data_IF_717976159177
#
_entry.id   IF_717976159177
#
_cell.length_a   1.000
_cell.length_b   1.000
_cell.length_c   1.000
_cell.angle_alpha   90.00
_cell.angle_beta   90.00
_cell.angle_gamma   90.00
#
_symmetry.space_group_name_H-M   'P 1'
#
loop_
_entity.id
_entity.type
_entity.pdbx_description
1 polymer ?
#
# COMPACT_ATOMS: atom_id res chain seq x y z
N UNK A 1 7.02 -3.18 -1.57
CA UNK A 1 6.31 -3.14 -0.55
C UNK A 1 4.79 -2.66 -1.04
N UNK A 2 4.90 -1.12 -1.05
CA UNK A 2 3.43 -0.41 -1.15
C UNK A 2 2.49 -1.70 -2.11
N UNK A 3 3.18 -1.87 -3.06
CA UNK A 3 2.14 -2.51 -3.84
C UNK A 3 1.70 -3.81 -3.70
N UNK A 4 2.46 -4.67 -3.00
CA UNK A 4 1.49 -5.55 -1.64
C UNK A 4 0.41 -5.08 -1.00
N UNK A 5 -0.03 -4.05 -0.73
CA UNK A 5 -1.10 -3.38 -0.35
C UNK A 5 -2.84 -4.21 -2.04
N UNK A 6 -1.83 -4.26 -2.78
CA UNK A 6 -2.94 -4.71 -3.49
C UNK A 6 -2.58 -6.63 -4.11
N UNK A 7 -2.41 -6.97 -2.99
CA UNK A 7 -2.24 -8.29 -2.79
C UNK A 7 -3.70 -9.24 -3.64
N UNK A 8 -4.44 -8.77 -2.90
CA UNK A 8 -6.11 -8.98 -3.58
C UNK A 8 -6.59 -7.73 -4.29
N UNK A 9 -6.37 -7.11 -5.80
CA UNK A 9 -6.60 -6.66 -6.37
C UNK A 9 -8.18 -6.50 -6.63
N UNK A 10 -8.78 -8.21 -6.76
CA UNK A 10 -9.96 -8.90 -6.84
C UNK A 10 -10.55 -8.28 -5.90
N UNK A 11 -10.23 -8.07 -4.73
CA UNK A 11 -11.51 -7.43 -3.77
C UNK A 11 -11.29 -6.11 -3.98
N UNK A 12 -10.22 -5.28 -4.57
CA UNK A 12 -10.00 -3.56 -4.64
C UNK A 12 -11.65 -3.34 -5.74
N UNK A 13 -10.93 -4.17 -6.55
CA UNK A 13 -12.22 -3.67 -7.71
C UNK A 13 -13.62 -4.35 -7.44
N UNK A 14 -13.69 -5.20 -6.59
CA UNK A 14 -15.33 -5.97 -6.08
C UNK A 14 -15.78 -4.56 -5.51
N UNK A 15 -15.06 -3.52 -5.33
CA UNK A 15 -16.31 -2.24 -4.23
C UNK A 15 -16.92 -2.18 -5.18
N UNK A 16 -16.54 -1.76 -6.65
CA UNK A 16 -17.45 -1.09 -7.25
C UNK A 16 -18.86 -2.01 -7.78
N UNK A 17 -18.57 -3.70 -7.53
CA UNK A 17 -19.84 -3.95 -7.98
C UNK A 17 -21.10 -4.19 -6.77
N UNK A 18 -21.08 -3.47 -5.71
CA UNK A 18 -21.77 -2.98 -4.86
C UNK A 18 -23.03 -1.98 -4.68
N UNK A 19 -24.23 -2.14 -4.53
CA UNK A 19 -25.13 -1.28 -4.63
C UNK A 19 -25.32 -0.21 -3.78
N UNK A 20 -25.60 -0.46 -2.68
CA UNK A 20 -25.82 -0.01 -1.18
C UNK A 20 -24.22 0.84 -0.70
N UNK A 21 -24.58 2.01 -0.64
CA UNK A 21 -23.23 2.53 0.22
C UNK A 21 -22.48 1.72 2.00
N UNK A 22 -23.22 1.08 2.12
CA UNK A 22 -22.96 0.09 3.44
C UNK A 22 -22.11 -1.12 2.78
N UNK A 23 -22.83 -1.84 1.99
CA UNK A 23 -22.14 -2.78 0.97
C UNK A 23 -20.58 -2.49 -0.09
N UNK A 24 -20.57 -1.03 -0.27
CA UNK A 24 -19.40 -0.70 -0.51
C UNK A 24 -18.49 -0.53 0.44
N UNK A 25 -19.11 -0.29 1.30
CA UNK A 25 -18.32 0.40 2.99
C UNK A 25 -17.67 -0.94 3.41
N UNK A 26 -18.70 -1.91 3.37
CA UNK A 26 -17.87 -2.98 4.14
C UNK A 26 -16.50 -3.73 3.28
N UNK A 27 -16.96 -3.27 1.65
CA UNK A 27 -16.14 -3.99 0.61
C UNK A 27 -14.88 -3.36 0.66
N UNK A 28 -15.01 -2.17 1.42
CA UNK A 28 -13.72 -0.80 1.31
C UNK A 28 -12.71 -1.87 2.63
N UNK A 29 -13.59 -1.40 3.72
CA UNK A 29 -12.74 -2.43 4.89
C UNK A 29 -12.70 -3.71 4.64
N UNK A 30 -13.04 -4.45 3.79
CA UNK A 30 -12.19 -6.12 3.45
C UNK A 30 -11.48 -5.94 2.82
N UNK A 31 -11.38 -5.06 1.28
CA UNK A 31 -9.92 -4.82 0.66
C UNK A 31 -8.65 -4.26 1.19
N UNK A 32 -9.03 -3.28 2.48
CA UNK A 32 -8.26 -2.41 3.16
C UNK A 32 -7.41 -3.93 3.84
N UNK A 33 -8.14 -5.08 4.58
CA UNK A 33 -7.59 -5.93 5.82
C UNK A 33 -6.84 -7.04 5.04
N UNK A 34 -7.73 -7.39 4.03
CA UNK A 34 -7.33 -8.75 3.15
C UNK A 34 -5.92 -8.13 3.20
N UNK A 35 -4.50 -6.88 2.54
CA UNK A 35 -3.90 -7.27 1.84
C UNK A 35 -2.59 -7.21 3.00
N UNK A 36 -2.84 -6.88 4.24
CA UNK A 36 -1.51 -6.98 5.47
C UNK A 36 -1.31 -7.98 5.36
N UNK A 37 -1.48 -9.20 5.41
CA UNK A 37 -0.83 -10.30 5.15
C UNK A 37 0.14 -10.19 4.49
N UNK A 38 0.39 -10.05 3.32
CA UNK A 38 1.18 -9.99 2.32
C UNK A 38 2.21 -9.35 2.10
N UNK A 39 3.37 -9.68 1.27
CA UNK A 39 4.71 -9.77 1.57
C UNK A 39 5.56 -9.93 2.51
N UNK A 40 4.99 -11.31 3.16
CA UNK A 40 5.53 -11.66 4.36
C UNK A 40 5.77 -13.10 4.12
N UNK A 41 6.52 -13.67 3.63
CA UNK A 41 6.93 -14.72 3.54
C UNK A 41 8.27 -15.62 4.42
N UNK A 42 8.28 -14.86 5.65
CA UNK A 42 9.21 -15.50 6.84
C UNK A 42 8.36 -14.94 8.32
N UNK A 43 8.77 -15.10 9.17
CA UNK A 43 8.82 -14.54 10.52
C UNK A 43 9.77 -13.83 10.98
N UNK A 44 10.85 -13.81 10.53
CA UNK A 44 12.02 -12.99 10.47
C UNK A 44 11.43 -11.63 10.06
N UNK A 45 11.36 -10.56 10.36
CA UNK A 45 11.31 -9.21 10.00
C UNK A 45 12.82 -9.17 9.04
N UNK A 46 12.04 -8.66 7.66
CA UNK A 46 13.31 -7.84 6.78
C UNK A 46 12.87 -6.32 6.19
N UNK A 47 13.58 -5.66 6.96
CA UNK A 47 13.40 -4.34 6.25
C UNK A 47 13.85 -4.09 4.53
N UNK A 48 13.00 -3.01 4.28
CA UNK A 48 12.87 -2.93 2.59
C UNK A 48 14.18 -2.23 2.51
N UNK A 49 14.38 -2.05 1.39
CA UNK A 49 15.21 -1.00 0.71
C UNK A 49 15.06 0.19 1.00
N UNK A 50 15.83 0.90 1.68
CA UNK A 50 15.31 2.93 1.67
C UNK A 50 15.36 2.90 0.30
N UNK A 51 14.27 3.73 -0.50
CA UNK A 51 14.44 3.51 -1.80
C UNK A 51 15.09 5.48 -2.01
N UNK A 52 15.98 5.69 -2.96
CA UNK A 52 16.39 6.72 -3.55
C UNK A 52 15.69 7.58 -3.93
N UNK A 53 15.86 8.76 -3.83
CA UNK A 53 15.26 9.75 -4.40
C UNK A 53 14.83 9.85 -6.22
N UNK A 54 13.33 9.87 -6.81
CA UNK A 54 13.42 9.84 -7.72
C UNK A 54 13.45 8.25 -8.40
N UNK A 55 13.41 7.03 -7.10
CA UNK A 55 13.02 5.96 -7.58
C UNK A 55 11.85 5.72 -8.20
N UNK A 56 11.68 4.74 -8.97
CA UNK A 56 9.92 4.40 -9.33
C UNK A 56 9.85 3.00 -8.97
N UNK A 57 8.11 2.41 -8.91
CA UNK A 57 8.45 1.15 -8.98
C UNK A 57 7.07 0.73 -9.96
N UNK A 58 6.40 -0.11 -10.82
CA UNK A 58 5.47 -0.25 -11.48
C UNK A 58 4.79 -1.53 -11.61
N UNK A 59 3.97 -1.74 -11.60
CA UNK A 59 3.60 -3.34 -11.94
C UNK A 59 2.17 -3.45 -12.05
N UNK A 60 1.54 -4.17 -12.92
CA UNK A 60 0.17 -4.57 -12.71
C UNK A 60 -0.47 -5.92 -12.45
N UNK A 61 -1.73 -5.89 -12.14
CA UNK A 61 -2.37 -7.36 -11.81
C UNK A 61 -3.53 -7.85 -13.02
N UNK A 62 -3.08 -9.15 -13.27
CA UNK A 62 -4.21 -9.55 -14.14
C UNK A 62 -5.30 -9.95 -13.06
N UNK A 63 -6.47 -9.82 -13.28
CA UNK A 63 -7.65 -10.52 -12.68
C UNK A 63 -8.25 -11.19 -13.33
N UNK A 64 -8.51 -11.15 -14.57
CA UNK A 64 -8.97 -12.40 -15.48
C UNK A 64 -10.21 -11.82 -15.78
N UNK A 65 -10.82 -10.33 -16.06
CA UNK A 65 -11.52 -9.72 -16.69
C UNK A 65 -11.96 -9.76 -17.87
N UNK A 66 -12.60 -10.51 -18.62
CA UNK A 66 -13.09 -10.32 -19.99
C UNK A 66 -13.47 -9.88 -21.00
N UNK A 67 -13.93 -8.34 -20.17
CA UNK A 67 -15.08 -7.51 -21.13
C UNK A 67 -13.77 -7.13 -22.65
N UNK A 68 -14.26 -7.05 -23.50
CA UNK A 68 -13.76 -6.19 -24.45
C UNK A 68 -13.96 -5.00 -24.00
N UNK A 69 -12.46 -4.17 -24.09
CA UNK A 69 -12.04 -2.93 -23.28
C UNK A 69 -11.64 -2.34 -24.53
N UNK A 70 -11.32 -0.77 -24.53
CA UNK A 70 -10.46 0.28 -25.43
C UNK A 70 -9.82 0.53 -24.53
N UNK A 71 -8.65 -0.51 -25.65
CA UNK A 71 -7.57 0.11 -24.50
C UNK A 71 -6.21 1.24 -24.80
N UNK A 72 -7.52 2.40 -25.38
CA UNK A 72 -6.60 3.79 -25.48
C UNK A 72 -5.96 4.24 -24.21
N UNK A 73 -7.52 4.04 -23.01
CA UNK A 73 -7.08 4.91 -21.78
C UNK A 73 -5.97 4.24 -21.31
N UNK A 74 -5.91 3.32 -21.06
CA UNK A 74 -4.86 2.09 -19.98
C UNK A 74 -3.12 2.71 -20.85
N UNK A 75 -3.52 3.15 -21.95
CA UNK A 75 -1.58 3.37 -22.26
C UNK A 75 -1.44 4.73 -21.98
N UNK A 76 -2.42 5.49 -21.45
CA UNK A 76 -1.91 6.96 -20.76
C UNK A 76 -2.28 6.26 -19.52
N UNK A 77 -2.35 5.90 -18.64
CA UNK A 77 -2.51 5.47 -17.36
C UNK A 77 -0.66 4.92 -17.07
N UNK A 78 -1.02 4.70 -15.29
CA UNK A 78 0.44 4.38 -15.00
C UNK A 78 1.57 3.28 -15.48
N UNK A 79 0.96 2.67 -16.00
CA UNK A 79 1.49 1.69 -16.67
C UNK A 79 1.31 1.47 -18.41
N UNK A 80 1.78 1.88 -18.94
CA UNK A 80 1.66 1.81 -21.07
C UNK A 80 1.42 0.23 -21.46
N UNK A 81 1.57 -0.63 -20.78
CA UNK A 81 1.38 -1.95 -21.38
C UNK A 81 0.24 -2.92 -20.78
N UNK A 82 -0.02 -2.34 -19.90
CA UNK A 82 -1.67 -2.35 -19.49
C UNK A 82 -2.89 -2.17 -20.22
N UNK A 83 -3.93 -3.18 -20.20
CA UNK A 83 -5.39 -2.86 -20.80
C UNK A 83 -6.18 -2.87 -19.95
N UNK A 84 -7.36 -1.73 -20.06
CA UNK A 84 -8.01 -1.19 -19.12
C UNK A 84 -8.72 -2.30 -18.10
N UNK A 85 -8.85 -3.55 -18.22
CA UNK A 85 -9.05 -4.32 -17.01
C UNK A 85 -7.96 -5.09 -16.18
N UNK A 86 -6.91 -4.62 -16.19
CA UNK A 86 -6.26 -5.03 -15.72
C UNK A 86 -5.79 -3.41 -14.26
N UNK A 87 -5.36 -3.86 -12.91
CA UNK A 87 -5.32 -3.09 -11.69
C UNK A 87 -3.53 -2.94 -11.88
N UNK A 88 -3.53 -1.40 -12.06
CA UNK A 88 -1.93 -0.53 -12.29
C UNK A 88 -1.37 -0.28 -11.27
N UNK A 89 -0.41 -0.08 -11.03
CA UNK A 89 0.15 0.57 -9.98
C UNK A 89 1.29 1.30 -10.48
N UNK A 90 1.78 2.29 -9.47
CA UNK A 90 3.20 3.27 -9.64
C UNK A 90 3.22 3.42 -8.21
N UNK A 91 4.55 3.62 -8.21
CA UNK A 91 5.42 4.68 -6.72
C UNK A 91 6.08 5.35 -7.16
N UNK A 92 6.48 6.08 -6.75
CA UNK A 92 7.77 7.13 -7.02
C UNK A 92 8.15 7.37 -5.14
N UNK A 93 9.62 7.33 -5.03
CA UNK A 93 10.08 8.57 -3.71
C UNK A 93 10.26 10.00 -4.06
N UNK A 94 8.95 10.29 -4.03
CA UNK A 94 9.21 11.57 -4.02
C UNK A 94 9.71 12.58 -3.33
N UNK A 95 10.26 12.33 -1.90
CA UNK A 95 11.13 13.12 -0.98
C UNK A 95 11.97 12.07 -0.21
N UNK A 96 13.53 12.28 0.03
CA UNK A 96 14.23 11.50 0.97
C UNK A 96 14.19 12.07 2.07
N UNK A 97 14.26 13.20 2.66
CA UNK A 97 14.70 14.26 3.60
C UNK A 97 13.61 15.32 4.19
N UNK A 98 12.24 14.44 4.74
CA UNK A 98 11.82 13.31 5.37
C UNK A 98 11.38 12.33 3.93
N UNK A 99 11.72 11.28 4.55
CA UNK A 99 11.46 10.08 3.23
C UNK A 99 9.89 9.89 2.85
N UNK A 100 9.68 10.54 2.00
CA UNK A 100 8.44 10.48 1.31
C UNK A 100 8.15 9.50 0.16
N UNK A 101 7.01 8.57 0.35
CA UNK A 101 7.07 7.75 -1.20
C UNK A 101 5.34 8.23 -1.44
N UNK A 102 4.95 8.35 -2.63
CA UNK A 102 3.43 8.65 -3.54
C UNK A 102 3.52 7.45 -4.05
N UNK A 103 2.33 7.09 -4.41
CA UNK A 103 1.81 5.65 -4.76
C UNK A 103 0.10 5.83 -5.14
N UNK A 104 0.31 5.52 -6.47
CA UNK A 104 -1.04 5.63 -7.34
C UNK A 104 -1.19 4.53 -7.74
N UNK A 105 -2.82 3.89 -7.89
CA UNK A 105 -3.11 2.44 -8.64
C UNK A 105 -4.43 2.91 -9.22
N UNK A 106 -4.99 1.87 -10.36
CA UNK A 106 -6.21 2.21 -10.91
C UNK A 106 -6.72 0.76 -11.46
N UNK A 107 -8.19 1.00 -12.16
CA UNK A 107 -8.38 0.30 -12.99
C UNK A 107 -9.50 0.34 -13.73
N UNK A 108 -9.13 0.92 -14.92
CA UNK A 108 -10.22 1.54 -16.16
C UNK A 108 -11.11 1.17 -16.16
N UNK A 109 -11.72 -0.02 -16.28
CA UNK A 109 -12.94 -1.25 -16.62
C UNK A 109 -13.85 -0.74 -15.54
N UNK A 110 -13.07 -0.50 -14.40
CA UNK A 110 -13.70 -0.94 -13.22
C UNK A 110 -13.83 0.46 -12.22
N UNK A 111 -13.47 2.01 -13.48
CA UNK A 111 -13.85 3.04 -13.01
C UNK A 111 -13.14 3.56 -11.23
N UNK A 112 -12.23 2.45 -10.77
CA UNK A 112 -11.59 3.45 -9.75
C UNK A 112 -10.50 3.04 -9.37
N UNK A 113 -10.43 3.99 -8.20
CA UNK A 113 -8.61 4.38 -8.67
C UNK A 113 -8.04 4.70 -6.98
N UNK A 114 -7.12 4.87 -6.46
CA UNK A 114 -6.21 5.18 -5.05
C UNK A 114 -5.19 5.93 -5.16
N UNK A 115 -5.13 6.70 -4.71
CA UNK A 115 -3.83 7.58 -4.61
C UNK A 115 -2.89 7.65 -2.78
N UNK A 116 -2.14 7.53 -2.90
CA UNK A 116 -1.75 7.83 -1.35
C UNK A 116 -0.09 8.32 -1.23
N UNK A 117 -0.01 9.25 -0.08
CA UNK A 117 1.31 9.54 0.42
C UNK A 117 1.43 9.18 1.35
N UNK A 118 2.71 8.27 1.72
CA UNK A 118 3.47 7.55 2.81
C UNK A 118 4.84 8.50 3.34
N UNK A 119 4.99 8.75 4.66
CA UNK A 119 6.31 9.09 5.76
C UNK A 119 6.16 7.73 6.56
N UNK A 120 7.73 7.70 6.40
CA UNK A 120 7.70 7.06 7.81
C UNK A 120 8.71 7.95 9.10
N UNK A 121 8.59 7.65 9.84
CA UNK A 121 9.10 8.21 11.29
C UNK A 121 9.28 6.41 12.01
N UNK A 122 10.59 6.56 12.05
CA UNK A 122 11.67 5.60 12.82
C UNK A 122 11.62 6.04 14.06
N UNK A 123 11.74 5.40 15.63
CA UNK A 123 11.88 5.32 16.51
C UNK A 123 12.17 4.24 17.43
N UNK A 124 13.73 4.31 17.99
CA UNK A 124 13.87 3.10 18.82
C UNK A 124 13.09 3.04 20.24
N UNK A 125 13.18 1.95 20.56
CA UNK A 125 12.41 1.59 21.89
C UNK A 125 13.35 0.60 22.53
N UNK A 126 14.43 0.49 22.54
CA UNK A 126 15.16 -0.29 23.52
C UNK A 126 15.26 -1.96 22.90
N UNK A 127 14.42 -2.32 23.15
CA UNK A 127 14.54 -3.68 22.85
C UNK A 127 13.43 -4.10 21.33
N UNK A 128 13.11 -2.91 21.29
CA UNK A 128 12.17 -2.61 19.63
C UNK A 128 12.67 -1.57 18.72
N UNK A 129 12.41 -1.71 17.96
CA UNK A 129 11.95 -0.60 16.72
C UNK A 129 10.48 -0.32 16.15
N UNK A 130 10.35 0.84 16.43
CA UNK A 130 8.74 1.45 15.53
C UNK A 130 8.96 2.09 14.54
N UNK A 131 8.27 2.12 13.78
CA UNK A 131 8.15 2.52 12.18
C UNK A 131 6.76 3.40 12.05
N UNK A 132 6.29 4.44 12.39
CA UNK A 132 5.37 5.01 12.45
C UNK A 132 4.85 5.40 10.72
N UNK A 133 3.75 4.76 10.15
CA UNK A 133 3.29 5.03 8.73
C UNK A 133 2.51 6.09 8.76
N UNK A 134 3.15 7.15 8.24
CA UNK A 134 2.16 8.76 8.35
C UNK A 134 1.96 9.39 7.01
N UNK A 135 0.43 9.35 7.09
CA UNK A 135 -0.29 9.83 5.86
C UNK A 135 -1.20 9.16 5.23
N UNK A 136 -1.64 9.17 4.38
CA UNK A 136 -3.57 8.69 3.79
C UNK A 136 -3.06 8.62 2.57
N UNK A 137 -4.02 7.47 2.23
CA UNK A 137 -4.71 7.22 0.90
C UNK A 137 -6.16 7.80 0.37
N UNK A 138 -6.51 7.58 -0.68
CA UNK A 138 -7.63 7.86 -1.05
C UNK A 138 -8.16 7.34 -2.06
N UNK A 139 -8.98 6.62 -1.69
CA UNK A 139 -9.66 5.51 -2.46
C UNK A 139 -10.81 6.22 -3.44
N UNK A 140 -11.23 6.68 -4.60
CA UNK A 140 -12.09 6.96 -5.54
C UNK A 140 -12.54 6.57 -6.05
N UNK A 141 -14.41 5.83 -5.36
CA UNK A 141 -15.31 5.45 -6.81
C UNK A 141 -15.46 6.07 -7.48
N UNK A 142 -15.65 6.52 -9.39
CA UNK A 142 -16.02 7.44 -10.07
C UNK A 142 -17.33 7.57 -10.33
N UNK A 143 -18.24 6.92 -10.73
CA UNK A 143 -19.52 6.61 -10.36
C UNK A 143 -20.67 6.88 -9.44
N UNK A 144 -19.94 6.44 -8.47
CA UNK A 144 -20.09 7.08 -7.27
C UNK A 144 -19.98 8.08 -6.66
N UNK A 145 -18.96 8.76 -7.08
CA UNK A 145 -18.58 10.08 -6.56
C UNK A 145 -18.11 10.06 -4.97
N UNK A 146 -17.63 8.89 -4.91
CA UNK A 146 -17.02 8.49 -3.07
C UNK A 146 -15.83 8.22 -3.06
N UNK A 147 -15.60 9.42 -1.86
CA UNK A 147 -14.10 9.11 -1.29
C UNK A 147 -13.72 8.73 -0.28
N UNK A 148 -12.73 7.44 0.22
CA UNK A 148 -12.60 6.73 1.33
C UNK A 148 -11.23 7.53 1.50
N UNK A 149 -11.31 7.94 2.66
CA UNK A 149 -9.56 8.43 3.60
C UNK A 149 -9.59 7.38 4.47
N UNK A 150 -8.27 6.85 4.19
CA UNK A 150 -7.72 5.77 4.54
C UNK A 150 -6.26 5.71 5.75
N UNK A 151 -6.38 5.91 6.62
CA UNK A 151 -4.62 5.76 7.47
C UNK A 151 -4.03 4.57 7.35
N UNK A 152 -2.63 3.91 8.15
CA UNK A 152 -2.25 3.14 7.74
C UNK A 152 -1.62 3.02 9.50
N UNK A 153 -1.40 1.66 9.52
CA UNK A 153 -1.40 1.04 10.83
C UNK A 153 0.57 1.39 11.09
N UNK A 154 0.85 1.08 12.35
CA UNK A 154 2.39 1.31 12.71
C UNK A 154 2.98 0.24 12.62
N UNK A 155 4.16 0.18 12.32
CA UNK A 155 5.10 -1.02 12.34
C UNK A 155 6.25 -1.48 13.09
N UNK A 156 6.41 -2.10 13.87
CA UNK A 156 7.48 -2.83 14.94
C UNK A 156 8.48 -3.70 14.91
N UNK A 157 9.17 -4.06 14.87
CA UNK A 157 10.65 -4.89 14.83
C UNK A 157 11.11 -5.35 16.45
N UNK A 158 9.64 -6.42 16.72
CA UNK A 158 10.68 -6.64 18.09
C UNK A 158 11.74 -7.44 18.71
N UNK A 159 11.99 -7.72 19.74
CA UNK A 159 13.04 -8.50 20.27
C UNK A 159 14.42 -8.63 19.24
N UNK A 160 14.61 -7.52 19.43
CA UNK A 160 15.81 -7.05 18.23
C UNK A 160 17.68 -7.56 19.02
N UNK A 161 17.38 -8.17 20.37
CA UNK A 161 18.39 -8.73 20.57
C UNK A 161 18.56 -10.64 20.89
N UNK A 162 16.96 -10.60 20.39
CA UNK A 162 16.78 -12.13 20.60
C UNK A 162 16.51 -12.86 19.21
N UNK A 163 15.39 -13.31 18.94
CA UNK A 163 14.75 -13.72 18.02
C UNK A 163 13.84 -12.48 16.73
N UNK A 164 14.37 -12.14 15.75
CA UNK A 164 13.88 -10.86 16.03
C UNK A 164 12.06 -11.60 15.43
N UNK A 165 11.09 -10.65 15.44
CA UNK A 165 9.61 -10.88 14.86
C UNK A 165 8.86 -9.74 14.54
N UNK A 166 8.21 -9.90 13.79
CA UNK A 166 7.22 -8.39 13.15
C UNK A 166 5.64 -8.52 13.92
N UNK A 167 5.57 -6.94 13.88
CA UNK A 167 4.16 -6.89 14.74
C UNK A 167 3.26 -5.72 14.21
N UNK A 168 2.19 -5.53 14.00
CA UNK A 168 1.61 -4.39 13.34
C UNK A 168 0.79 -3.48 14.78
N UNK A 169 1.13 -2.33 15.04
CA UNK A 169 0.02 -2.13 15.87
C UNK A 169 -0.74 -0.44 15.41
N UNK A 170 -1.76 0.11 16.25
CA UNK A 170 -1.87 1.89 16.28
C UNK A 170 -3.15 1.36 15.52
N UNK A 171 -4.21 2.93 15.27
CA UNK A 171 -5.52 3.03 15.61
C UNK A 171 -4.60 3.50 13.85
N UNK A 172 -6.38 3.10 12.73
CA UNK A 172 -6.44 3.52 11.42
C UNK A 172 -8.20 3.79 11.90
N UNK A 173 -8.30 4.76 10.65
CA UNK A 173 -9.53 5.38 10.25
C UNK A 173 -10.02 5.12 9.23
N UNK A 174 -10.83 4.80 8.50
CA UNK A 174 -11.54 4.87 7.02
C UNK A 174 -12.33 5.25 6.76
N UNK A 175 -12.79 6.46 5.96
CA UNK A 175 -13.97 7.34 6.59
C UNK A 175 -14.58 7.69 5.17
N UNK A 176 -15.27 7.75 4.74
CA UNK A 176 -16.33 8.44 3.45
C UNK A 176 -17.67 9.74 4.07
N UNK A 177 -17.13 10.89 3.52
CA UNK A 177 -17.64 12.03 3.76
C UNK A 177 -18.91 12.01 3.34
N UNK A 178 -19.21 11.95 2.27
CA UNK A 178 -20.77 11.84 1.11
C UNK A 178 -21.46 10.79 1.52
N UNK A 179 -20.95 9.69 1.88
CA UNK A 179 -21.72 8.63 2.95
C UNK A 179 -22.22 8.44 4.42
N UNK A 180 -20.78 9.07 5.12
CA UNK A 180 -21.01 9.46 6.92
C UNK A 180 -20.79 7.79 6.87
N UNK A 181 -20.54 7.28 6.55
CA UNK A 181 -19.87 5.76 6.88
C UNK A 181 -17.98 6.36 7.50
N UNK A 182 -18.21 5.68 8.89
CA UNK A 182 -16.61 5.77 9.11
C UNK A 182 -16.40 4.45 10.00
N UNK A 183 -15.09 4.04 10.26
CA UNK A 183 -14.49 2.53 10.86
C UNK A 183 -13.51 2.93 11.33
N UNK A 184 -13.51 2.43 12.27
CA UNK A 184 -12.52 2.43 13.75
C UNK A 184 -11.95 1.25 14.02
N UNK A 185 -10.32 1.26 13.00
CA UNK A 185 -9.52 0.04 13.82
C UNK A 185 -8.46 0.06 14.25
N UNK A 186 -8.23 -0.74 15.32
CA UNK A 186 -7.01 -0.74 16.21
C UNK A 186 -6.17 -2.33 15.59
N UNK A 187 -4.82 -2.17 15.00
CA UNK A 187 -4.12 -3.51 15.12
C UNK A 187 -3.49 -3.58 16.88
N UNK A 188 -3.60 -4.43 17.03
CA UNK A 188 -3.22 -4.99 18.52
C UNK A 188 -2.10 -5.23 18.52
N UNK A 189 -1.17 -4.76 19.52
CA UNK A 189 0.27 -5.41 19.73
C UNK A 189 -0.21 -5.76 20.77
N UNK A 190 1.35 -7.19 21.12
CA UNK A 190 0.66 -8.76 21.95
C UNK A 190 1.22 -8.06 23.25
N UNK A 191 -0.12 -8.05 24.17
CA UNK A 191 -0.11 -7.42 25.76
C UNK A 191 1.36 -8.36 26.30
N UNK A 192 1.38 -7.84 27.51
CA UNK A 192 2.45 -8.38 28.22
C UNK A 192 2.40 -9.66 28.81
N UNK A 193 0.71 -9.91 28.89
CA UNK A 193 0.60 -11.49 29.62
C UNK A 193 -0.18 -12.28 28.98
N UNK A 194 -0.05 -13.14 28.46
CA UNK A 194 -0.77 -14.45 27.52
C UNK A 194 -1.87 -14.08 26.55
N UNK A 195 -1.08 -12.90 25.59
CA UNK A 195 -2.00 -12.49 24.61
C UNK A 195 -1.48 -13.08 23.33
N UNK A 196 -2.59 -13.33 22.07
CA UNK A 196 -2.79 -13.61 21.14
C UNK A 196 -1.79 -13.13 20.19
N UNK A 197 -1.19 -12.96 19.10
CA UNK A 197 -0.24 -12.04 17.92
C UNK A 197 -0.98 -11.73 17.39
N UNK A 198 -1.24 -10.19 16.69
CA UNK A 198 -1.25 -9.96 14.73
C UNK A 198 -3.27 -9.82 15.46
N UNK A 199 -3.76 -9.54 16.09
CA UNK A 199 -5.19 -9.44 16.36
C UNK A 199 -5.22 -7.90 15.72
N UNK A 200 -6.60 -8.07 15.27
CA UNK A 200 -7.52 -6.61 15.23
C UNK A 200 -9.10 -6.50 16.02
N UNK A 201 -9.09 -5.61 15.99
CA UNK A 201 -10.19 -4.89 16.71
C UNK A 201 -11.20 -3.64 15.30
N UNK A 202 -12.03 -3.83 15.27
CA UNK A 202 -12.19 -2.96 14.00
C UNK A 202 -14.19 -2.94 14.65
N UNK A 203 -14.60 -1.54 14.31
CA UNK A 203 -15.96 -1.11 14.75
C UNK A 203 -16.29 -0.83 13.51
N UNK A 204 -17.22 -0.61 12.80
CA UNK A 204 -17.95 0.20 12.06
C UNK A 204 -19.18 1.00 11.99
N UNK A 205 -19.40 2.10 11.98
CA UNK A 205 -20.66 3.24 12.02
C UNK A 205 -21.16 3.84 10.58
N UNK A 206 -22.37 3.98 10.78
CA UNK A 206 -23.40 3.93 9.66
C UNK A 206 -23.56 5.32 9.68
N UNK A 207 -24.08 6.38 8.73
CA UNK A 207 -24.28 7.72 8.92
C UNK A 207 -24.84 8.56 10.05
N UNK A 208 -25.46 7.98 10.77
CA UNK A 208 -25.93 8.52 12.42
C UNK A 208 -25.40 8.23 12.87
N UNK A 209 -23.65 7.55 13.08
CA UNK A 209 -22.75 7.05 13.70
C UNK A 209 -22.89 6.08 14.90
N UNK A 210 -24.50 4.91 14.73
CA UNK A 210 -24.64 4.01 15.17
C UNK A 210 -23.44 2.84 14.57
N UNK A 211 -23.06 2.32 15.57
CA UNK A 211 -21.98 0.78 15.22
C UNK A 211 -23.42 0.02 14.29
N UNK A 212 -23.07 -0.68 13.07
CA UNK A 212 -23.54 -1.53 12.53
C UNK A 212 -23.04 -2.92 12.51
N UNK A 213 -21.23 -3.09 12.76
CA UNK A 213 -20.76 -4.10 12.46
C UNK A 213 -19.39 -3.78 13.26
N UNK A 214 -18.85 -5.14 13.85
CA UNK A 214 -17.76 -5.49 14.11
C UNK A 214 -17.03 -5.90 13.65
N UNK A 215 -15.55 -6.07 13.63
CA UNK A 215 -14.40 -7.26 12.79
C UNK A 215 -14.02 -7.68 14.44
N UNK A 216 -13.35 -8.93 14.48
CA UNK A 216 -12.29 -8.62 15.07
C UNK A 216 -11.64 -10.70 14.54
N UNK A 217 -10.19 -11.02 14.81
CA UNK A 217 -9.35 -11.64 14.24
C UNK A 217 -8.14 -11.76 14.21
N UNK A 218 -7.19 -12.38 13.28
CA UNK A 218 -6.10 -11.96 13.06
C UNK A 218 -6.15 -11.72 11.69
N UNK A 219 -5.10 -10.58 11.44
CA UNK A 219 -4.87 -9.78 10.24
C UNK A 219 -4.11 -11.05 9.18
N UNK A 220 -3.34 -11.76 9.83
CA UNK A 220 -2.61 -12.58 8.86
C UNK A 220 -3.77 -14.39 8.83
N UNK A 221 -4.31 -14.17 9.62
CA UNK A 221 -5.10 -15.65 9.64
C UNK A 221 -6.60 -15.39 9.34
N UNK A 222 -7.53 -15.44 10.30
CA UNK A 222 -9.31 -15.50 10.02
C UNK A 222 -9.42 -13.97 10.82
N UNK A 223 -10.44 -13.23 9.98
CA UNK A 223 -11.66 -12.35 10.81
C UNK A 223 -12.47 -12.36 10.52
N UNK A 224 -13.15 -12.42 11.50
CA UNK A 224 -14.52 -12.25 11.46
C UNK A 224 -15.57 -11.18 12.12
N UNK A 225 -16.90 -10.93 11.14
CA UNK A 225 -17.59 -9.52 11.14
C UNK A 225 -19.05 -10.04 11.99
N UNK A 226 -19.30 -9.21 12.78
CA UNK A 226 -20.90 -9.64 13.14
C UNK A 226 -22.08 -8.18 13.07
N UNK A 227 -22.91 -8.19 12.58
CA UNK A 227 -23.39 -7.60 12.36
C UNK A 227 -24.98 -7.01 13.24
N UNK A 228 -25.15 -5.74 13.56
CA UNK A 228 -25.67 -5.36 14.35
C UNK A 228 -27.41 -5.83 14.35
N UNK A 229 -27.81 -5.77 13.18
CA UNK A 229 -29.31 -6.12 12.64
C UNK A 229 -29.52 -7.44 12.72
N UNK A 230 -28.26 -8.53 12.07
CA UNK A 230 -29.10 -9.78 11.45
C UNK A 230 -28.71 -10.66 12.35
N UNK A 231 -27.47 -10.17 13.60
CA UNK A 231 -26.39 -10.53 14.94
C UNK A 231 -25.64 -11.73 14.73
N UNK A 232 -25.86 -11.89 13.08
CA UNK A 232 -24.96 -12.96 12.41
C UNK A 232 -23.19 -13.04 12.52
N UNK A 233 -22.52 -13.48 12.89
CA UNK A 233 -21.39 -14.08 12.97
C UNK A 233 -20.96 -14.64 11.60
N UNK A 234 -20.09 -14.10 10.82
CA UNK A 234 -19.60 -14.87 9.48
C UNK A 234 -18.39 -14.54 9.35
N UNK A 235 -17.53 -15.18 8.46
CA UNK A 235 -15.64 -14.92 7.84
C UNK A 235 -15.85 -14.20 7.56
N UNK A 236 -15.48 -12.58 8.09
CA UNK A 236 -15.23 -11.24 7.31
C UNK A 236 -14.17 -11.67 6.02
N UNK A 237 -12.41 -12.37 6.39
CA UNK A 237 -11.74 -12.45 5.45
C UNK A 237 -10.90 -13.77 6.02
N UNK A 238 -10.38 -14.43 5.60
CA UNK A 238 -9.58 -15.85 5.60
C UNK A 238 -7.87 -15.98 4.44
N UNK A 239 -7.36 -14.98 4.80
CA UNK A 239 -6.10 -15.01 4.33
C UNK A 239 -5.19 -16.27 4.30
N UNK A 240 -5.91 -17.57 4.76
CA UNK A 240 -5.19 -19.21 4.51
C UNK A 240 -5.68 -19.35 3.44
N UNK A 241 -6.84 -19.21 3.13
CA UNK A 241 -7.70 -19.97 1.84
C UNK A 241 -7.72 -18.41 0.78
N UNK A 242 -7.51 -18.03 0.66
CA UNK A 242 -7.48 -16.41 -0.39
C UNK A 242 -6.46 -16.50 -0.67
N UNK A 243 -5.70 -16.83 -2.00
CA UNK A 243 -4.73 -16.97 -2.57
C UNK A 243 -4.41 -15.36 -3.38
N UNK A 244 -3.00 -15.09 -2.81
CA UNK A 244 -2.56 -13.90 -3.48
C UNK A 244 -2.56 -13.24 -4.50
N UNK A 245 -2.90 -12.58 -5.47
CA UNK A 245 -2.79 -12.44 -7.17
C UNK A 245 -1.16 -12.00 -7.31
N UNK A 246 -0.55 -12.51 -7.76
CA UNK A 246 0.93 -11.88 -8.27
C UNK A 246 0.83 -10.69 -9.25
N UNK A 247 1.68 -9.63 -8.60
CA UNK A 247 2.19 -8.41 -9.43
C UNK A 247 2.88 -9.03 -10.37
N UNK A 248 2.69 -8.58 -11.39
CA UNK A 248 3.28 -8.69 -12.70
C UNK A 248 4.50 -7.13 -13.30
N UNK A 249 5.45 -7.82 -13.39
CA UNK A 249 6.27 -6.83 -13.60
C UNK A 249 7.59 -6.68 -15.18
N UNK A 250 7.71 -5.72 -15.59
CA UNK A 250 8.76 -5.59 -16.83
C UNK A 250 9.95 -6.56 -16.44
N UNK A 251 10.59 -7.20 -17.32
CA UNK A 251 12.05 -7.79 -17.32
C UNK A 251 13.08 -6.43 -16.64
N UNK A 252 13.81 -6.76 -15.90
CA UNK A 252 14.75 -6.14 -15.28
C UNK A 252 15.42 -4.83 -16.94
N UNK A 253 15.94 -5.67 -18.01
CA UNK A 253 16.67 -5.46 -19.03
C UNK A 253 15.70 -4.43 -19.98
N UNK A 254 14.43 -4.12 -19.63
CA UNK A 254 13.40 -3.29 -20.27
C UNK A 254 12.92 -2.58 -19.22
N UNK A 255 13.45 -2.23 -18.44
CA UNK A 255 13.62 -1.24 -17.14
C UNK A 255 14.15 -0.37 -17.35
N UNK A 256 13.68 1.13 -16.99
CA UNK A 256 14.33 2.28 -16.83
C UNK A 256 15.12 2.24 -15.75
N UNK A 257 16.50 3.32 -15.61
CA UNK A 257 17.22 3.00 -14.77
C UNK A 257 17.05 3.47 -13.64
N UNK A 258 15.95 4.22 -13.14
CA UNK A 258 15.69 4.77 -12.05
C UNK A 258 14.31 3.73 -11.18
N UNK A 259 13.75 2.54 -12.06
CA UNK A 259 13.14 1.68 -11.57
C UNK A 259 14.00 0.51 -10.63
N UNK A 260 12.82 0.39 -9.20
CA UNK A 260 13.68 -0.20 -8.28
C UNK A 260 14.08 -1.71 -8.45
N UNK A 261 13.76 -2.92 -9.31
CA UNK A 261 14.45 -3.82 -9.19
C UNK A 261 15.40 -3.58 -10.25
N UNK A 262 16.13 -2.28 -11.06
CA UNK A 262 16.97 -2.77 -11.73
C UNK A 262 17.66 -1.82 -10.66
N UNK A 263 17.34 -0.83 -10.08
CA UNK A 263 18.56 -0.09 -9.62
C UNK A 263 18.99 -1.06 -8.06
N UNK A 264 18.21 -2.03 -7.32
CA UNK A 264 18.66 -2.50 -6.20
C UNK A 264 18.91 -4.47 -7.13
N UNK A 265 19.00 -4.62 -8.07
CA UNK A 265 19.04 -5.80 -8.85
C UNK A 265 20.29 -6.41 -8.39
N UNK A 266 21.78 -5.94 -8.21
CA UNK A 266 22.87 -6.58 -7.56
C UNK A 266 23.19 -6.37 -6.14
N UNK A 267 22.04 -5.65 -5.71
CA UNK A 267 21.81 -5.91 -3.64
C UNK A 267 21.21 -7.01 -3.99
N UNK A 268 20.17 -7.03 -4.33
CA UNK A 268 19.31 -8.25 -4.12
C UNK A 268 19.45 -9.71 -5.00
N UNK A 269 20.49 -9.76 -6.09
CA UNK A 269 21.32 -11.20 -6.39
C UNK A 269 22.12 -11.31 -5.30
N UNK A 270 23.16 -10.28 -4.73
CA UNK A 270 24.33 -11.10 -3.93
C UNK A 270 23.84 -11.18 -2.22
N UNK A 271 22.90 -10.74 -2.00
CA UNK A 271 22.18 -11.27 -0.81
C UNK A 271 21.25 -12.85 -0.93
N UNK A 272 20.40 -12.92 -1.93
CA UNK A 272 20.15 -13.74 -2.25
C UNK A 272 21.09 -15.28 -2.53
N UNK A 273 21.93 -14.64 -2.48
CA UNK A 273 23.50 -15.41 -2.93
C UNK A 273 24.47 -15.45 -1.93
N UNK A 274 23.95 -15.27 -0.62
CA UNK A 274 24.37 -14.91 0.80
C UNK A 274 26.09 -14.05 0.39
N UNK A 275 26.10 -13.72 -0.77
CA UNK A 275 27.30 -12.66 -0.52
C UNK A 275 27.27 -11.60 0.07
N UNK A 276 27.43 -11.20 1.60
CA UNK A 276 27.28 -10.12 2.15
C UNK A 276 27.96 -8.91 2.14
N UNK A 277 29.58 -9.16 1.63
CA UNK A 277 30.53 -7.83 1.73
C UNK A 277 29.98 -7.78 0.35
N UNK A 278 29.85 -7.94 -0.94
CA UNK A 278 29.32 -8.08 -2.53
C UNK A 278 27.97 -6.75 -2.15
N UNK A 279 27.05 -7.59 -1.56
CA UNK A 279 25.66 -6.35 -0.92
C UNK A 279 25.94 -5.45 -0.20
N UNK A 280 26.68 -5.52 0.58
CA UNK A 280 26.97 -3.89 1.15
C UNK A 280 28.08 -3.20 0.06
N UNK A 281 28.70 -3.65 -0.58
CA UNK A 281 29.25 -2.64 -1.28
C UNK A 281 28.23 -2.19 -2.73
N UNK A 282 27.65 -3.29 -2.78
CA UNK A 282 26.33 -2.47 -3.92
C UNK A 282 25.68 -1.36 -3.47
N UNK A 283 25.10 -2.06 -2.10
CA UNK A 283 24.46 -0.80 -1.66
C UNK A 283 24.98 0.78 -1.37
N UNK A 284 26.11 0.38 -0.96
CA UNK A 284 27.14 1.45 -0.70
C UNK A 284 27.15 2.23 -1.69
N UNK A 285 27.82 1.87 -2.89
CA UNK A 285 27.53 2.13 -4.25
C UNK A 285 26.25 3.60 -4.61
N UNK A 286 25.14 2.77 -4.21
CA UNK A 286 23.97 3.32 -4.82
C UNK A 286 23.70 4.29 -3.85
N UNK A 287 24.10 4.40 -2.72
CA UNK A 287 23.85 5.45 -1.63
C UNK A 287 24.52 6.96 -1.85
N UNK A 288 25.84 6.04 -2.36
CA UNK A 288 26.84 7.29 -2.19
C UNK A 288 26.43 7.85 -3.91
N UNK A 289 26.08 7.39 -4.71
CA UNK A 289 25.80 8.24 -5.79
C UNK A 289 24.96 9.01 -5.65
N UNK A 290 23.50 8.55 -4.80
CA UNK A 290 22.81 9.53 -4.76
C UNK A 290 23.16 10.51 -3.93
N UNK A 291 23.92 10.78 -2.99
CA UNK A 291 24.69 11.83 -1.82
C UNK A 291 25.32 12.90 -2.98
N UNK A 292 26.43 12.52 -3.99
CA UNK A 292 26.56 13.14 -5.05
C UNK A 292 25.76 13.98 -6.03
N UNK A 293 24.80 13.38 -6.25
CA UNK A 293 23.87 13.79 -7.28
C UNK A 293 22.87 14.85 -6.50
N UNK A 294 22.51 14.60 -5.19
CA UNK A 294 21.83 15.59 -3.62
C UNK A 294 23.02 16.39 -4.01
N UNK A 295 24.29 16.65 -3.60
CA UNK A 295 25.14 17.38 -3.60
C UNK A 295 24.98 18.72 -5.02
N UNK A 296 25.35 17.84 -6.08
CA UNK A 296 25.22 18.38 -7.05
C UNK A 296 24.34 19.49 -7.37
N UNK A 297 23.21 18.87 -7.18
CA UNK A 297 21.31 19.76 -7.40
C UNK A 297 21.78 20.70 -6.23
N UNK A 298 22.05 20.88 -5.20
CA UNK A 298 22.09 21.82 -4.22
C UNK A 298 23.34 23.06 -4.11
N UNK A 299 24.21 22.36 -4.65
CA UNK A 299 25.08 23.33 -5.52
C UNK A 299 25.08 24.03 -6.90
N UNK A 300 23.49 23.79 -7.32
CA UNK A 300 23.51 24.58 -8.94
C UNK A 300 21.79 25.23 -8.21
N UNK A 301 22.12 24.32 -6.96
CA UNK A 301 20.14 25.18 -6.46
C UNK A 301 19.07 24.75 -7.34
N UNK A 302 19.05 23.48 -7.76
CA UNK A 302 18.12 22.67 -8.20
C UNK A 302 17.64 22.37 -7.21
N UNK A 303 15.79 22.15 -7.49
CA UNK A 303 15.29 21.15 -6.64
C UNK A 303 15.26 20.09 -7.63
N UNK A 304 14.97 19.03 -7.01
CA UNK A 304 14.15 17.75 -7.81
C UNK A 304 12.82 17.67 -8.22
N UNK A 305 12.91 17.73 -9.61
CA UNK A 305 11.68 17.34 -10.32
C UNK A 305 11.27 15.48 -10.09
N UNK A 306 10.08 15.29 -10.00
CA UNK A 306 9.07 14.16 -9.49
C UNK A 306 8.55 14.15 -10.99
N UNK A 307 8.50 12.26 -11.32
CA UNK A 307 8.49 12.17 -12.64
C UNK A 307 6.52 11.94 -12.78
N UNK A 308 6.22 11.81 -11.93
CA UNK A 308 4.86 11.09 -12.08
C UNK A 308 3.83 12.17 -11.45
N UNK A 309 4.13 12.47 -10.20
CA UNK A 309 3.36 13.10 -8.71
C UNK A 309 3.96 14.53 -8.89
N UNK A 310 2.85 15.54 -8.44
CA UNK A 310 3.00 16.71 -8.01
C UNK A 310 2.55 17.18 -6.97
N UNK A 311 3.24 18.23 -6.19
CA UNK A 311 3.08 18.62 -4.77
C UNK A 311 1.89 19.43 -4.72
N UNK A 312 0.73 18.72 -4.06
CA UNK A 312 -0.23 19.06 -3.21
C UNK A 312 -0.36 19.77 -2.30
N UNK A 313 0.66 20.24 -1.73
CA UNK A 313 0.63 20.84 -0.36
C UNK A 313 1.57 20.37 0.82
N UNK A 314 1.90 21.00 1.75
CA UNK A 314 3.22 20.39 2.63
C UNK A 314 3.33 18.67 2.60
N UNK A 315 4.09 18.12 2.63
CA UNK A 315 4.20 16.50 2.76
C UNK A 315 3.37 16.14 1.60
N UNK A 316 1.97 16.33 1.03
CA UNK A 316 1.36 16.17 0.07
C UNK A 316 1.88 15.66 -1.52
N UNK A 317 1.54 14.76 -2.04
CA UNK A 317 1.74 14.35 -3.57
C UNK A 317 0.65 14.02 -3.91
N UNK A 318 0.18 14.28 -5.37
CA UNK A 318 -0.76 13.56 -6.20
C UNK A 318 -0.51 13.05 -7.71
N UNK A 319 -0.75 12.32 -8.77
CA UNK A 319 -0.66 11.36 -9.30
C UNK A 319 -1.24 12.22 -10.13
N UNK A 320 -0.04 13.15 -11.02
CA UNK A 320 -0.93 13.96 -12.13
C UNK A 320 -1.44 13.49 -13.28
N UNK A 321 -1.51 12.25 -13.88
CA UNK A 321 -2.48 11.57 -14.90
C UNK A 321 -3.66 10.61 -14.40
N UNK A 322 -4.02 10.96 -13.55
CA UNK A 322 -5.31 10.21 -12.39
C UNK A 322 -6.34 10.05 -13.60
N UNK A 323 -7.30 8.60 -13.43
CA UNK A 323 -8.17 8.23 -14.03
C UNK A 323 -9.58 9.07 -14.10
N UNK A 324 -9.52 9.81 -13.04
CA UNK A 324 -10.95 10.74 -13.19
C UNK A 324 -10.56 12.12 -14.31
N UNK A 325 -8.93 12.19 -14.32
CA UNK A 325 -8.93 13.37 -15.41
C UNK A 325 -8.85 12.85 -16.89
N UNK A 326 -8.57 11.94 -17.16
CA UNK A 326 -8.18 11.02 -18.58
C UNK A 326 -9.97 10.78 -18.87
N UNK A 327 -10.78 10.32 -17.82
CA UNK A 327 -12.29 10.37 -18.35
C UNK A 327 -12.83 10.91 -19.35
N UNK A 328 -12.76 12.42 -18.15
CA UNK A 328 -12.83 13.98 -19.19
C UNK A 328 -12.50 14.13 -20.37
N UNK A 329 -11.80 13.96 -21.17
CA UNK A 329 -11.00 14.26 -21.66
C UNK A 329 -11.60 13.86 -23.49
#
# INVERSE_FOLDING_TARGET
MLADFLAHPDEFVNVTDHQTPRDRFIQVVKWYLSAFHAGRKSAVPKKPYNPILGETFQCLYDIGSSSSSNDAIAKDGPVSWASDNHVTFIAEQTSHHPPIASFYAECPAKHIQIDGCLWTKSKFLGLSVAVHMIGDAILTLLDHDERYVITFPSAYGRSILGVPWFEMGGKVTIDCEKTGYTANIEFLTKPFYNGKKHQIIGTLFGPDKKEFCKIDGEWNGVMNAKYSDTKISEVFFDTKKTAVIKKIVRPIAEQSEYESRRLWKDVTYYLKSKQMNKATASKSFLEQRQREEAKDRADKTLKWQTKHFTEAGELKWTYENKLIKRLKQ
#
